data_IF_397723038986
#
_entry.id   IF_397723038986
#
_cell.length_a   1.000
_cell.length_b   1.000
_cell.length_c   1.000
_cell.angle_alpha   90.00
_cell.angle_beta   90.00
_cell.angle_gamma   90.00
#
_symmetry.space_group_name_H-M   'P 1'
#
loop_
_entity.id
_entity.type
_entity.pdbx_description
1 polymer ?
#
# COMPACT_ATOMS: atom_id res chain seq x y z
N UNK A 1 -7.80 13.69 -13.54
CA UNK A 1 -8.48 14.48 -12.65
C UNK A 1 -7.54 15.62 -12.77
N UNK A 2 -7.77 16.94 -13.12
CA UNK A 2 -6.67 18.07 -13.08
C UNK A 2 -6.88 18.91 -12.04
N UNK A 3 -7.11 18.79 -10.85
CA UNK A 3 -7.01 19.62 -9.84
C UNK A 3 -5.72 20.38 -9.39
N UNK A 4 -4.81 19.35 -9.45
CA UNK A 4 -3.59 19.94 -8.44
C UNK A 4 -2.89 20.93 -9.41
N UNK A 5 -2.69 20.28 -10.67
CA UNK A 5 -2.57 21.23 -11.90
C UNK A 5 -2.62 22.75 -12.10
N UNK A 6 -4.56 22.97 -11.61
CA UNK A 6 -5.24 24.00 -11.82
C UNK A 6 -4.62 24.77 -10.69
N UNK A 7 -4.46 24.22 -9.16
CA UNK A 7 -4.19 25.10 -8.24
C UNK A 7 -2.74 25.89 -8.24
N UNK A 8 -1.80 25.24 -8.75
CA UNK A 8 0.00 25.42 -9.32
C UNK A 8 -0.37 26.23 -10.84
N UNK A 9 -1.59 26.49 -11.21
CA UNK A 9 -2.08 27.52 -12.38
C UNK A 9 -0.94 26.98 -14.13
N UNK A 10 -1.18 25.84 -13.64
CA UNK A 10 -0.19 24.83 -14.81
C UNK A 10 -1.34 24.07 -15.82
N UNK A 11 -1.30 24.40 -16.78
CA UNK A 11 -1.87 23.99 -18.30
C UNK A 11 -1.27 22.29 -18.67
N UNK A 12 -2.37 21.28 -19.25
CA UNK A 12 -1.71 20.08 -19.62
C UNK A 12 -0.83 20.77 -20.80
N UNK A 13 -0.20 21.49 -21.42
CA UNK A 13 0.78 21.33 -22.18
C UNK A 13 2.21 21.30 -21.94
N UNK A 14 2.00 21.76 -20.48
CA UNK A 14 3.63 22.12 -19.82
C UNK A 14 4.00 21.14 -19.57
N UNK A 15 3.24 19.54 -19.62
CA UNK A 15 3.35 18.19 -19.23
C UNK A 15 4.38 18.11 -17.85
N UNK A 16 4.41 18.74 -16.97
CA UNK A 16 4.42 18.47 -15.62
C UNK A 16 4.10 17.43 -14.73
N UNK A 17 4.91 16.60 -14.29
CA UNK A 17 4.71 15.58 -13.50
C UNK A 17 3.94 16.11 -12.65
N UNK A 18 2.62 15.48 -12.16
CA UNK A 18 1.93 16.04 -10.75
C UNK A 18 2.40 15.49 -9.59
N UNK A 19 3.36 14.31 -9.48
CA UNK A 19 4.31 14.42 -8.19
C UNK A 19 5.43 15.28 -8.42
N UNK A 20 5.73 16.07 -9.00
CA UNK A 20 6.54 17.72 -8.99
C UNK A 20 5.85 18.63 -8.15
N UNK A 21 4.42 18.77 -8.81
CA UNK A 21 4.18 20.14 -8.62
C UNK A 21 3.37 19.62 -7.28
N UNK A 22 3.52 18.37 -6.55
CA UNK A 22 2.82 18.02 -4.68
C UNK A 22 4.07 18.64 -4.34
N UNK A 23 5.44 18.45 -4.85
CA UNK A 23 6.86 18.51 -4.26
C UNK A 23 6.77 19.93 -4.15
N UNK A 24 6.75 20.66 -4.83
CA UNK A 24 6.58 22.19 -4.87
C UNK A 24 5.41 22.83 -4.27
N UNK A 25 4.49 22.22 -4.34
CA UNK A 25 3.29 22.81 -3.23
C UNK A 25 3.45 22.14 -2.01
N UNK A 26 4.58 21.15 -1.70
CA UNK A 26 4.58 20.88 -0.06
C UNK A 26 3.20 19.88 0.42
N UNK A 27 2.58 19.28 -0.39
CA UNK A 27 1.82 18.32 -0.37
C UNK A 27 2.06 17.33 -0.62
N UNK A 28 1.62 16.72 0.58
CA UNK A 28 1.78 15.11 0.69
C UNK A 28 1.39 14.17 0.03
N UNK A 29 2.01 13.12 -1.42
CA UNK A 29 1.53 12.53 -2.01
C UNK A 29 1.06 11.48 -1.54
N UNK A 30 -0.48 11.10 -2.44
CA UNK A 30 -1.26 9.97 -1.98
C UNK A 30 -0.66 9.13 -1.45
N UNK A 31 0.63 8.47 -2.49
CA UNK A 31 1.25 7.32 -1.83
C UNK A 31 1.85 7.08 -0.37
N UNK A 32 2.53 8.80 0.07
CA UNK A 32 2.82 8.83 1.46
C UNK A 32 1.88 8.54 2.33
N UNK A 33 0.43 9.13 2.17
CA UNK A 33 -0.52 9.19 2.66
C UNK A 33 -1.26 7.71 3.33
N UNK A 34 -1.09 6.93 1.94
CA UNK A 34 -1.74 5.52 1.74
C UNK A 34 -0.76 4.81 2.56
N UNK A 35 0.75 4.76 3.01
CA UNK A 35 1.77 4.36 2.81
C UNK A 35 1.64 4.40 4.79
N UNK A 36 1.66 5.39 5.42
CA UNK A 36 1.40 5.90 6.79
C UNK A 36 0.44 4.76 6.61
N UNK A 37 -0.82 4.99 6.25
CA UNK A 37 -1.89 4.34 6.72
C UNK A 37 -2.07 3.35 6.47
N UNK A 38 -1.39 2.24 5.89
CA UNK A 38 -1.00 0.92 5.66
C UNK A 38 -0.23 0.34 6.80
N UNK A 39 0.78 1.14 7.29
CA UNK A 39 2.21 1.17 8.23
C UNK A 39 1.78 1.47 10.10
N UNK A 40 0.10 2.23 10.09
CA UNK A 40 -0.61 2.35 11.56
C UNK A 40 -1.52 1.01 11.04
N UNK A 41 -2.02 0.56 10.55
CA UNK A 41 -2.91 -0.82 10.19
C UNK A 41 -2.26 -1.88 10.35
N UNK A 42 -1.22 -1.85 10.03
CA UNK A 42 -0.22 -3.31 10.29
C UNK A 42 0.35 -2.98 11.80
N UNK A 43 0.66 -2.17 12.18
CA UNK A 43 0.99 -1.84 13.63
C UNK A 43 -0.26 -2.23 14.35
N UNK A 44 -1.89 -1.76 13.98
CA UNK A 44 -2.79 -2.42 14.57
C UNK A 44 -2.97 -3.83 14.96
N UNK A 45 -2.91 -4.25 13.59
CA UNK A 45 -2.63 -6.07 13.83
C UNK A 45 -1.93 -6.46 14.39
N UNK A 46 -0.39 -5.94 14.53
CA UNK A 46 0.68 -6.53 15.46
C UNK A 46 0.38 -6.43 17.11
N UNK A 47 -0.53 -5.72 17.33
CA UNK A 47 -0.79 -5.63 19.17
C UNK A 47 -2.08 -6.48 19.40
N UNK A 48 -3.14 -6.43 18.04
CA UNK A 48 -4.14 -7.49 18.50
C UNK A 48 -3.98 -8.96 18.73
N UNK A 49 -4.56 -9.39 20.00
CA UNK A 49 -4.68 -10.74 20.20
C UNK A 49 -4.84 -11.84 19.72
N UNK A 50 -4.56 -13.07 19.27
CA UNK A 50 -4.85 -13.97 18.61
C UNK A 50 -5.85 -15.28 18.51
N UNK A 51 -7.11 -14.66 17.75
CA UNK A 51 -8.17 -15.89 18.40
C UNK A 51 -9.01 -15.71 17.23
N UNK A 52 -8.74 -15.81 16.07
CA UNK A 52 -9.36 -15.77 14.63
C UNK A 52 -9.34 -14.64 14.07
N UNK A 53 -8.50 -13.34 14.13
CA UNK A 53 -8.81 -11.91 13.52
C UNK A 53 -7.87 -12.09 12.40
N UNK A 54 -8.15 -10.90 12.28
CA UNK A 54 -7.28 -10.28 11.03
C UNK A 54 -6.15 -10.82 10.14
N UNK A 55 -5.45 -10.48 11.72
CA UNK A 55 -3.86 -10.74 11.94
C UNK A 55 -3.90 -11.88 12.23
N UNK A 56 -3.91 -12.65 12.93
CA UNK A 56 -4.28 -14.36 12.22
C UNK A 56 -3.83 -14.81 11.43
N UNK A 57 -4.93 -14.73 10.03
CA UNK A 57 -5.07 -14.76 8.90
C UNK A 57 -4.08 -13.90 7.90
N UNK A 58 -3.12 -13.00 8.63
CA UNK A 58 -2.61 -11.90 7.65
C UNK A 58 -0.58 -12.97 8.45
N UNK A 59 -0.53 -13.53 9.47
CA UNK A 59 0.55 -14.37 10.05
C UNK A 59 0.32 -15.17 9.30
N UNK A 60 -0.85 -16.19 9.44
CA UNK A 60 -0.94 -17.33 8.69
C UNK A 60 -0.25 -17.35 6.70
N UNK A 61 0.41 -16.52 6.81
CA UNK A 61 0.95 -15.80 5.27
C UNK A 61 -0.31 -16.71 4.27
N UNK A 62 -0.95 -15.72 3.97
CA UNK A 62 -1.75 -16.40 2.36
C UNK A 62 -1.00 -16.19 1.25
N UNK A 63 0.37 -16.39 0.85
CA UNK A 63 1.32 -15.99 -0.23
C UNK A 63 0.71 -17.18 -0.43
N UNK A 64 0.20 -18.41 -0.21
CA UNK A 64 -0.56 -19.90 -1.41
C UNK A 64 -0.62 -19.13 -2.49
N UNK A 65 -0.17 -20.17 -3.34
CA UNK A 65 -0.31 -19.78 -4.95
C UNK A 65 -1.86 -19.72 -5.25
N UNK A 66 -2.83 -18.72 -5.54
CA UNK A 66 -3.89 -19.35 -6.02
C UNK A 66 -4.05 -20.74 -7.13
N UNK A 67 -5.18 -21.55 -6.62
CA UNK A 67 -5.14 -22.72 -7.47
C UNK A 67 -5.94 -21.53 -8.81
N UNK A 68 -5.54 -22.06 -10.02
CA UNK A 68 -5.60 -21.69 -11.64
C UNK A 68 -7.53 -21.75 -11.50
N UNK A 69 -8.21 -20.71 -11.62
CA UNK A 69 -9.95 -20.86 -11.77
C UNK A 69 -11.01 -20.00 -11.06
N UNK A 70 -10.65 -19.15 -9.59
CA UNK A 70 -10.92 -18.17 -9.00
C UNK A 70 -11.62 -16.92 -9.12
N UNK A 71 -12.39 -16.25 -9.59
CA UNK A 71 -13.00 -14.55 -9.92
C UNK A 71 -13.23 -14.02 -8.76
N UNK A 72 -12.24 -13.44 -8.00
CA UNK A 72 -13.09 -13.02 -7.11
C UNK A 72 -11.73 -12.41 -5.99
N UNK A 73 -11.77 -10.84 -6.32
CA UNK A 73 -11.59 -10.07 -4.82
C UNK A 73 -9.53 -9.90 -4.37
N UNK A 74 -9.68 -8.53 -5.32
CA UNK A 74 -8.92 -7.33 -4.48
C UNK A 74 -7.27 -8.26 -3.47
N UNK A 75 -6.94 -9.19 -3.67
CA UNK A 75 -5.73 -9.32 -2.73
C UNK A 75 -4.51 -9.13 -3.33
N UNK A 76 -4.49 -9.64 -4.15
CA UNK A 76 -3.07 -9.05 -5.00
C UNK A 76 -2.42 -7.69 -4.75
N UNK A 77 -3.26 -6.64 -5.12
CA UNK A 77 -2.97 -5.41 -5.10
C UNK A 77 -1.45 -4.84 -4.37
N UNK A 78 -2.19 -5.68 -2.99
CA UNK A 78 -1.49 -5.39 -1.68
C UNK A 78 -0.50 -6.57 -1.22
N UNK A 79 -0.02 -7.41 -2.12
CA UNK A 79 0.83 -8.10 -1.44
C UNK A 79 1.99 -8.39 -1.59
N UNK A 80 2.24 -8.11 -3.28
CA UNK A 80 3.89 -8.21 -3.78
C UNK A 80 4.78 -7.37 -3.70
N UNK A 81 4.70 -6.13 -3.94
CA UNK A 81 5.61 -4.46 -3.73
C UNK A 81 5.44 -4.62 -2.22
N UNK A 82 4.96 -4.59 -1.37
CA UNK A 82 5.33 -3.65 0.19
C UNK A 82 6.70 -4.62 1.05
N UNK A 83 5.92 -6.13 0.90
CA UNK A 83 7.34 -7.14 2.26
C UNK A 83 8.53 -6.65 1.15
N UNK A 84 8.92 -6.12 -0.35
CA UNK A 84 9.76 -6.27 -0.53
C UNK A 84 10.62 -5.37 -0.49
N UNK A 85 9.78 -3.90 -0.21
CA UNK A 85 10.28 -3.03 -0.19
C UNK A 85 10.51 -2.37 1.05
N UNK A 86 10.36 -2.78 2.46
CA UNK A 86 10.02 -3.03 3.93
C UNK A 86 11.59 -3.90 4.09
N UNK A 87 12.46 -4.40 2.79
CA UNK A 87 13.55 -5.31 3.66
C UNK A 87 12.85 -6.64 4.58
N UNK A 88 11.61 -6.58 4.57
CA UNK A 88 11.15 -8.03 5.24
C UNK A 88 11.73 -9.50 5.08
N UNK A 89 12.20 -10.08 5.40
CA UNK A 89 13.17 -11.39 5.13
C UNK A 89 11.76 -12.28 4.61
N UNK A 90 11.80 -12.94 3.13
CA UNK A 90 11.38 -14.36 3.58
C UNK A 90 11.22 -15.18 4.51
N UNK A 91 11.72 -14.60 5.57
CA UNK A 91 11.92 -16.27 6.54
C UNK A 91 10.41 -16.39 7.09
N UNK A 92 10.30 -17.79 7.02
CA UNK A 92 9.20 -18.57 7.44
C UNK A 92 9.43 -18.10 9.32
N UNK A 93 8.05 -17.17 9.70
CA UNK A 93 7.86 -17.10 10.76
C UNK A 93 7.62 -18.17 11.34
N UNK A 94 7.99 -19.18 11.43
CA UNK A 94 7.71 -20.12 12.39
C UNK A 94 8.16 -19.90 13.85
N UNK A 95 6.77 -19.95 14.81
CA UNK A 95 6.51 -20.00 15.72
C UNK A 95 4.98 -20.70 16.54
#
# INVERSE_FOLDING_TARGET
MSFIPRVAALSLRDRVRSSAIREELGVETLLLHVERSQMRWLGHLDRMPPVLLPGEVFRACPSSKRPPGHLGHVGETMSLNWSERLGIPRLSWKK
#
